data_IF_798425322288
#
_entry.id   IF_798425322288
#
_cell.length_a   1.000
_cell.length_b   1.000
_cell.length_c   1.000
_cell.angle_alpha   90.00
_cell.angle_beta   90.00
_cell.angle_gamma   90.00
#
_symmetry.space_group_name_H-M   'P 1'
#
loop_
_entity.id
_entity.type
_entity.pdbx_description
1 polymer ?
#
# COMPACT_ATOMS: atom_id res chain seq x y z
N UNK A 1 5.64 -10.28 21.63
CA UNK A 1 6.03 -10.95 20.46
C UNK A 1 4.50 -10.73 19.38
N UNK A 2 4.54 -10.60 18.35
CA UNK A 2 3.10 -10.27 17.85
C UNK A 2 3.11 -10.98 16.62
N UNK A 3 1.82 -11.82 16.10
CA UNK A 3 2.00 -12.94 15.20
C UNK A 3 0.74 -12.42 14.62
N UNK A 4 1.07 -12.38 12.80
CA UNK A 4 -0.01 -12.12 12.09
C UNK A 4 -0.30 -13.05 10.97
N UNK A 5 -1.31 -13.96 11.38
CA UNK A 5 -1.73 -15.36 10.87
C UNK A 5 -2.64 -14.87 9.74
N UNK A 6 -2.04 -15.58 8.29
CA UNK A 6 -3.13 -15.79 7.35
C UNK A 6 -3.62 -17.45 6.87
N UNK A 7 -4.27 -17.73 5.91
CA UNK A 7 -4.89 -18.52 5.59
C UNK A 7 -3.15 -19.73 5.05
N UNK A 8 -2.33 -19.08 4.49
CA UNK A 8 -1.28 -20.23 3.92
C UNK A 8 0.03 -20.18 5.50
N UNK A 9 0.29 -18.99 6.35
CA UNK A 9 1.36 -18.82 6.91
C UNK A 9 0.92 -17.84 8.33
N UNK A 10 2.37 -17.45 8.53
CA UNK A 10 2.23 -16.55 10.24
C UNK A 10 3.79 -15.62 9.86
N UNK A 11 3.14 -14.36 9.82
CA UNK A 11 4.42 -13.66 10.28
C UNK A 11 4.06 -13.41 11.57
N UNK A 12 5.79 -13.70 12.32
CA UNK A 12 5.77 -13.59 13.91
C UNK A 12 7.09 -12.33 13.69
N UNK A 13 7.00 -11.26 14.82
CA UNK A 13 7.25 -9.78 14.95
C UNK A 13 8.06 -10.34 16.49
N UNK A 14 9.14 -10.33 16.69
CA UNK A 14 10.32 -10.37 18.07
C UNK A 14 10.74 -9.02 18.25
N UNK A 15 10.04 -8.06 18.46
CA UNK A 15 10.80 -6.36 18.88
C UNK A 15 12.27 -6.45 19.65
N UNK A 16 12.24 -7.33 20.63
CA UNK A 16 13.61 -7.82 21.58
C UNK A 16 14.59 -8.53 21.26
N UNK A 17 14.01 -9.18 20.04
CA UNK A 17 14.96 -10.75 19.78
C UNK A 17 15.97 -9.89 18.61
N UNK A 18 17.14 -10.57 18.56
CA UNK A 18 18.15 -10.87 17.31
C UNK A 18 17.28 -10.87 16.02
N UNK A 19 16.79 -12.12 16.16
CA UNK A 19 15.61 -12.78 14.95
C UNK A 19 14.65 -11.93 15.06
N UNK A 20 14.44 -10.55 14.60
CA UNK A 20 13.25 -9.76 14.69
C UNK A 20 12.03 -10.49 14.09
N UNK A 21 12.22 -10.73 12.85
CA UNK A 21 11.17 -11.48 11.96
C UNK A 21 11.20 -12.52 11.71
N UNK A 22 10.35 -13.62 12.18
CA UNK A 22 10.22 -14.89 11.23
C UNK A 22 9.28 -15.30 10.12
N UNK A 23 9.13 -16.15 9.15
CA UNK A 23 8.09 -16.58 8.39
C UNK A 23 7.77 -18.25 8.91
N UNK A 24 6.65 -18.57 8.82
CA UNK A 24 6.28 -19.71 8.66
C UNK A 24 4.75 -20.28 7.94
N UNK A 25 4.93 -21.23 6.85
CA UNK A 25 3.92 -21.30 5.88
C UNK A 25 4.41 -20.80 4.59
N UNK A 26 3.76 -21.14 3.60
CA UNK A 26 4.04 -20.46 1.75
C UNK A 26 3.61 -19.08 1.62
N UNK A 27 4.27 -18.39 1.39
CA UNK A 27 3.55 -16.59 0.88
C UNK A 27 3.44 -16.91 -1.01
N UNK A 28 3.54 -18.18 -1.59
CA UNK A 28 2.91 -18.00 -3.09
C UNK A 28 3.87 -17.18 -3.69
N UNK A 29 5.56 -16.60 -3.32
CA UNK A 29 6.07 -16.11 -4.03
C UNK A 29 6.23 -14.69 -3.35
N UNK A 30 5.94 -14.18 -2.72
CA UNK A 30 5.63 -12.84 -2.13
C UNK A 30 4.85 -12.19 -0.42
N UNK A 31 4.86 -11.23 -0.05
CA UNK A 31 4.02 -11.16 1.36
C UNK A 31 3.47 -10.26 0.83
N UNK A 32 2.41 -10.13 1.59
CA UNK A 32 1.22 -9.25 1.36
C UNK A 32 -0.07 -8.93 2.55
N UNK A 33 0.48 -7.65 3.31
CA UNK A 33 -0.68 -8.04 4.32
C UNK A 33 -2.09 -6.76 4.25
N UNK A 34 -2.73 -7.34 4.94
CA UNK A 34 -4.53 -6.46 4.59
C UNK A 34 -5.08 -6.94 3.46
N UNK A 35 -4.67 -7.86 2.49
CA UNK A 35 -5.33 -8.24 1.46
C UNK A 35 -6.38 -9.34 1.27
N UNK A 36 -6.72 -9.81 2.38
CA UNK A 36 -7.53 -10.71 2.64
C UNK A 36 -8.85 -9.91 3.32
N UNK A 37 -8.28 -8.80 4.16
CA UNK A 37 -9.31 -7.49 5.04
C UNK A 37 -9.90 -6.59 3.91
N UNK A 38 -9.25 -6.64 2.85
CA UNK A 38 -10.03 -5.65 1.78
C UNK A 38 -11.72 -6.40 0.80
N UNK A 39 -12.13 -4.79 1.14
CA UNK A 39 -13.73 -4.94 0.15
C UNK A 39 -13.18 -5.62 -1.39
N UNK A 40 -14.28 -5.94 -2.09
CA UNK A 40 -14.23 -6.47 -3.40
C UNK A 40 -13.94 -5.46 -3.86
N UNK A 41 -14.49 -4.28 -3.86
CA UNK A 41 -13.93 -2.99 -4.84
C UNK A 41 -13.87 -1.96 -3.70
N UNK A 42 -13.96 -0.87 -4.38
CA UNK A 42 -13.41 0.52 -3.55
C UNK A 42 -13.20 1.60 -4.48
N UNK A 43 -12.87 2.92 -4.09
CA UNK A 43 -12.69 4.40 -4.35
C UNK A 43 -11.30 4.60 -4.76
N UNK A 44 -10.63 3.70 -3.01
CA UNK A 44 -8.89 4.00 -2.84
C UNK A 44 -8.22 2.98 -2.54
N UNK A 45 -7.44 2.78 -2.49
CA UNK A 45 -6.69 1.35 -1.70
C UNK A 45 -5.45 2.41 -1.42
N UNK A 46 -4.63 2.20 -0.29
CA UNK A 46 -3.23 2.49 0.18
C UNK A 46 -2.20 1.24 0.46
N UNK A 47 -1.22 1.64 -0.20
CA UNK A 47 -0.10 0.42 -0.19
C UNK A 47 1.05 1.33 0.75
N UNK A 48 1.21 0.75 2.02
CA UNK A 48 2.07 1.34 2.86
C UNK A 48 3.29 0.57 3.29
N UNK A 49 4.54 1.05 3.79
CA UNK A 49 5.98 0.33 4.12
C UNK A 49 5.50 -0.97 5.06
N UNK A 50 4.98 -0.85 6.29
CA UNK A 50 4.95 -1.77 6.84
C UNK A 50 3.36 -1.60 7.64
N UNK A 51 3.35 -2.92 8.31
CA UNK A 51 2.13 -3.69 8.89
C UNK A 51 1.43 -3.06 9.91
N UNK A 52 2.09 -1.85 10.46
CA UNK A 52 1.79 -1.41 11.71
C UNK A 52 0.85 -0.40 10.97
N UNK A 53 1.27 0.33 9.81
CA UNK A 53 0.25 1.56 9.51
C UNK A 53 -0.85 0.96 8.23
N UNK A 54 -1.19 -0.20 8.55
CA UNK A 54 -2.17 -1.02 7.34
C UNK A 54 -3.00 -1.08 8.63
N UNK A 55 -2.53 -1.56 9.76
CA UNK A 55 -3.54 -1.48 10.71
C UNK A 55 -4.51 -0.50 11.18
N UNK A 56 -2.92 0.73 11.39
CA UNK A 56 -3.69 2.05 12.07
C UNK A 56 -4.92 2.54 10.48
N UNK A 57 -4.71 2.61 9.59
CA UNK A 57 -5.32 2.40 8.57
C UNK A 57 -6.78 2.16 8.43
N UNK A 58 -6.68 0.76 8.48
CA UNK A 58 -7.63 0.02 8.90
C UNK A 58 -8.77 0.31 9.51
N UNK A 59 -8.12 0.65 11.18
CA UNK A 59 -8.77 1.27 12.15
C UNK A 59 -9.54 2.67 11.96
N UNK A 60 -9.13 3.73 10.96
CA UNK A 60 -9.66 4.75 10.49
C UNK A 60 -10.66 4.21 9.60
N UNK A 61 -10.77 3.25 9.03
CA UNK A 61 -11.97 2.61 7.97
C UNK A 61 -11.26 3.10 6.24
N UNK A 62 -9.77 2.91 6.35
CA UNK A 62 -9.38 3.36 4.59
C UNK A 62 -9.08 1.81 4.73
N UNK A 63 -8.85 1.23 3.16
CA UNK A 63 -8.32 0.06 2.98
C UNK A 63 -7.34 -0.02 2.49
N UNK A 64 -6.27 -0.65 3.28
CA UNK A 64 -5.00 -0.68 3.06
C UNK A 64 -4.48 -2.06 2.57
N UNK A 65 -2.77 -2.00 2.84
CA UNK A 65 -2.14 -3.20 2.32
C UNK A 65 -0.67 -2.98 2.43
N UNK A 66 0.01 -3.78 2.96
CA UNK A 66 1.45 -3.80 2.47
C UNK A 66 2.13 -5.31 2.16
N UNK A 67 3.74 -4.82 1.78
CA UNK A 67 4.84 -5.87 1.04
C UNK A 67 5.66 -5.96 1.80
N UNK A 68 5.38 -5.47 3.12
CA UNK A 68 6.37 -5.77 4.63
C UNK A 68 7.66 -5.04 4.06
N UNK A 69 8.12 -4.51 3.66
CA UNK A 69 9.22 -3.49 3.53
C UNK A 69 8.61 -2.08 2.05
N UNK A 70 9.13 -0.90 2.23
CA UNK A 70 9.70 -0.71 1.33
C UNK A 70 9.84 -0.97 0.18
N UNK A 71 11.36 -2.09 0.74
CA UNK A 71 11.85 -2.18 -0.03
C UNK A 71 11.64 -3.92 -1.02
N UNK A 72 10.70 -4.07 -1.29
CA UNK A 72 9.81 -5.30 -0.90
C UNK A 72 9.53 -5.19 -2.37
N UNK A 73 9.57 -6.48 -3.19
CA UNK A 73 9.41 -5.91 -4.61
C UNK A 73 7.80 -6.64 -4.89
N UNK A 74 6.90 -6.08 -5.00
CA UNK A 74 5.35 -5.87 -5.87
C UNK A 74 4.88 -6.60 -7.07
N UNK A 75 4.50 -7.49 -7.73
CA UNK A 75 4.42 -8.41 -8.65
C UNK A 75 3.46 -7.76 -9.47
N UNK A 76 3.63 -7.34 -10.75
CA UNK A 76 2.75 -6.44 -11.46
C UNK A 76 1.64 -6.48 -11.67
N UNK A 77 1.30 -8.27 -11.94
CA UNK A 77 -0.29 -8.83 -11.74
C UNK A 77 -0.74 -8.73 -10.38
N UNK A 78 -0.19 -8.47 -9.60
CA UNK A 78 -0.68 -7.72 -8.09
C UNK A 78 -1.39 -6.58 -8.38
N UNK A 79 -0.47 -5.48 -8.35
CA UNK A 79 -1.23 -4.48 -9.08
C UNK A 79 -2.00 -4.41 -10.09
N UNK A 80 -2.01 -4.96 -10.82
CA UNK A 80 -2.72 -5.07 -11.82
C UNK A 80 -4.18 -5.40 -11.67
N UNK A 81 -4.22 -7.11 -10.76
CA UNK A 81 -5.50 -7.51 -10.18
C UNK A 81 -6.60 -6.20 -9.12
N UNK A 82 -5.57 -5.49 -8.11
CA UNK A 82 -5.44 -4.47 -7.54
C UNK A 82 -6.38 -3.18 -8.08
N UNK A 83 -5.88 -2.83 -9.24
CA UNK A 83 -6.49 -1.46 -10.08
C UNK A 83 -8.04 -2.25 -11.07
N UNK A 84 -8.22 -3.14 -10.96
CA UNK A 84 -9.70 -3.35 -11.65
C UNK A 84 -10.72 -3.41 -10.48
N UNK A 85 -9.99 -3.35 -8.97
CA UNK A 85 -10.63 -3.67 -7.65
C UNK A 85 -11.27 -1.96 -7.18
N UNK A 86 -9.62 -1.25 -7.50
CA UNK A 86 -10.19 0.17 -6.84
C UNK A 86 -9.41 1.28 -7.99
N UNK A 87 -10.44 2.33 -7.47
CA UNK A 87 -10.28 3.76 -8.71
C UNK A 87 -9.04 4.04 -8.84
N UNK A 88 -8.28 4.19 -7.64
CA UNK A 88 -6.70 4.56 -7.18
C UNK A 88 -6.34 3.79 -6.15
N UNK A 89 -4.87 4.05 -6.49
CA UNK A 89 -3.94 3.60 -5.59
C UNK A 89 -2.72 4.65 -5.07
N UNK A 90 -3.07 4.77 -3.93
CA UNK A 90 -1.56 5.36 -3.45
C UNK A 90 -0.63 4.74 -2.46
N UNK A 91 0.41 5.29 -3.31
CA UNK A 91 1.67 4.97 -1.82
C UNK A 91 2.13 5.83 -0.28
N UNK A 92 1.97 5.35 -0.03
CA UNK A 92 1.86 6.10 1.45
C UNK A 92 3.13 5.14 2.34
N UNK A 93 4.27 5.70 1.98
CA UNK A 93 5.69 5.56 2.54
C UNK A 93 6.06 6.55 3.71
N UNK A 94 6.91 6.21 4.69
CA UNK A 94 7.56 7.16 5.34
C UNK A 94 7.98 8.64 4.71
N UNK A 95 7.89 9.60 5.56
CA UNK A 95 8.50 10.81 5.15
C UNK A 95 9.74 11.11 5.44
N UNK A 96 11.10 10.12 6.18
CA UNK A 96 12.32 10.04 5.96
C UNK A 96 12.22 10.21 4.73
N UNK A 97 14.14 10.49 4.24
CA UNK A 97 14.81 10.35 3.20
C UNK A 97 14.84 9.05 2.29
N UNK A 98 14.76 7.92 3.03
CA UNK A 98 14.35 6.31 2.53
C UNK A 98 13.17 6.69 1.95
N UNK A 99 12.01 6.33 2.80
CA UNK A 99 10.97 6.61 2.44
C UNK A 99 10.37 6.89 0.98
N UNK A 100 10.98 8.33 1.61
CA UNK A 100 10.51 9.30 -0.15
C UNK A 100 11.22 8.43 -1.32
N UNK A 101 12.25 8.21 -0.94
CA UNK A 101 13.21 7.73 -2.51
C UNK A 101 12.41 6.33 -2.85
N UNK A 102 12.39 5.50 -1.90
CA UNK A 102 11.50 4.41 -2.53
C UNK A 102 9.71 4.32 -2.84
N UNK A 103 9.38 5.09 -2.30
CA UNK A 103 8.46 5.43 -2.74
C UNK A 103 7.94 6.70 -4.86
N UNK A 104 9.00 7.00 -4.45
CA UNK A 104 9.08 7.58 -6.03
C UNK A 104 9.90 6.85 -6.88
N UNK A 105 10.88 5.50 -6.39
CA UNK A 105 11.05 4.82 -7.58
C UNK A 105 9.88 3.87 -7.71
N UNK A 106 9.18 3.47 -7.06
CA UNK A 106 8.06 2.48 -7.00
C UNK A 106 6.93 3.39 -7.84
N UNK A 107 7.02 4.31 -7.53
CA UNK A 107 5.79 5.08 -8.59
C UNK A 107 6.25 5.18 -9.76
N UNK A 108 7.23 5.32 -9.76
CA UNK A 108 7.87 5.20 -11.68
C UNK A 108 8.34 3.40 -12.18
N UNK A 109 8.37 2.77 -11.47
CA UNK A 109 8.01 1.58 -11.71
C UNK A 109 6.70 1.47 -12.31
N UNK A 110 5.62 1.52 -11.20
CA UNK A 110 4.07 1.32 -11.57
C UNK A 110 3.31 2.62 -11.99
N UNK A 111 4.33 3.12 -13.32
CA UNK A 111 3.69 4.38 -13.44
C UNK A 111 2.29 3.81 -14.89
N UNK A 112 2.83 2.69 -15.27
CA UNK A 112 1.36 1.93 -16.17
C UNK A 112 -0.07 1.89 -15.87
N UNK A 113 0.33 1.63 -14.43
CA UNK A 113 -1.33 1.26 -13.65
C UNK A 113 -1.73 2.87 -12.80
N UNK A 114 -1.29 3.80 -13.10
CA UNK A 114 -1.49 5.00 -12.95
C UNK A 114 -1.21 4.66 -11.11
N UNK A 115 -0.64 4.36 -10.48
CA UNK A 115 -0.21 4.20 -8.87
C UNK A 115 0.12 5.85 -8.89
N UNK A 116 -0.41 6.84 -7.80
CA UNK A 116 -0.11 7.77 -6.82
C UNK A 116 0.46 7.59 -5.64
N UNK A 117 1.25 8.90 -5.08
CA UNK A 117 1.88 8.67 -3.90
C UNK A 117 1.61 9.95 -3.02
N UNK A 118 1.41 9.50 -1.97
CA UNK A 118 0.55 10.89 -1.29
C UNK A 118 2.47 11.30 -0.18
N UNK A 119 2.26 12.24 0.20
CA UNK A 119 3.43 12.73 1.20
C UNK A 119 2.43 13.23 2.25
N UNK A 120 2.56 12.53 3.31
CA UNK A 120 1.94 13.20 4.89
C UNK A 120 2.47 14.34 5.21
N UNK A 121 2.18 15.22 5.86
CA UNK A 121 2.16 17.06 6.41
C UNK A 121 3.30 16.51 7.46
N UNK A 122 4.04 15.78 7.71
CA UNK A 122 5.10 15.18 8.80
C UNK A 122 6.51 15.57 8.52
N UNK A 123 7.20 16.06 9.62
CA UNK A 123 8.49 16.06 9.51
C UNK A 123 9.71 15.24 8.80
N UNK A 124 9.23 13.65 9.01
CA UNK A 124 10.08 12.64 8.61
C UNK A 124 11.12 12.62 10.09
N UNK A 125 11.44 12.64 11.32
CA UNK A 125 11.39 12.50 12.27
C UNK A 125 11.92 11.36 12.70
N UNK A 126 12.52 10.35 13.52
CA UNK A 126 12.37 8.97 13.64
C UNK A 126 10.70 9.05 14.78
N UNK A 127 10.39 10.12 15.40
CA UNK A 127 9.08 10.05 16.39
C UNK A 127 7.72 10.77 15.10
N UNK A 128 7.80 11.01 13.99
CA UNK A 128 6.87 11.66 13.44
C UNK A 128 7.19 11.46 11.95
N UNK A 129 6.86 10.08 11.12
CA UNK A 129 7.49 9.65 9.77
C UNK A 129 6.18 9.15 9.33
N UNK A 130 5.22 8.33 9.70
CA UNK A 130 4.30 7.45 9.27
C UNK A 130 2.72 7.73 9.78
N UNK A 131 1.99 7.28 8.81
CA UNK A 131 0.47 7.61 9.39
C UNK A 131 0.42 6.89 10.46
N UNK A 132 1.06 5.99 11.33
CA UNK A 132 0.63 5.20 12.86
C UNK A 132 0.86 6.88 13.44
N UNK A 133 1.89 7.52 13.28
CA UNK A 133 2.58 8.58 14.21
C UNK A 133 1.40 9.90 13.95
N UNK A 134 1.35 10.12 12.40
CA UNK A 134 -0.13 10.73 11.94
C UNK A 134 -0.87 11.14 12.99
N UNK A 135 -2.13 9.71 12.89
CA UNK A 135 -2.72 9.91 13.88
C UNK A 135 -2.11 9.77 15.43
N UNK A 136 -1.70 9.30 15.54
CA UNK A 136 -0.84 9.30 17.45
C UNK A 136 -1.02 10.61 17.57
N UNK A 137 -0.67 11.41 17.16
CA UNK A 137 -0.40 13.21 17.06
C UNK A 137 -2.03 13.92 17.07
N UNK A 138 -3.20 13.07 16.95
CA UNK A 138 -4.18 13.79 17.11
C UNK A 138 -4.93 14.23 15.52
N UNK A 139 -4.23 13.89 14.22
CA UNK A 139 -4.81 13.92 13.13
C UNK A 139 -5.98 12.97 13.18
N UNK A 140 -7.12 13.47 12.27
CA UNK A 140 -8.33 12.70 12.48
C UNK A 140 -8.58 12.04 11.09
N UNK A 141 -9.77 10.94 10.55
CA UNK A 141 -9.22 10.39 9.67
C UNK A 141 -10.30 11.42 8.23
N UNK A 142 -10.68 12.61 8.82
CA UNK A 142 -11.45 13.43 7.92
C UNK A 142 -10.62 14.58 7.66
N UNK A 143 -9.37 14.92 8.48
CA UNK A 143 -8.28 15.69 7.81
C UNK A 143 -7.66 14.57 6.65
N UNK A 144 -6.90 13.56 7.40
CA UNK A 144 -6.32 12.79 6.54
C UNK A 144 -7.12 12.51 4.71
N UNK A 145 -8.30 12.46 4.96
CA UNK A 145 -9.16 12.43 4.02
C UNK A 145 -9.05 13.37 2.80
N UNK A 146 -9.13 14.70 3.45
CA UNK A 146 -8.88 16.34 2.82
C UNK A 146 -7.11 15.90 2.18
N UNK A 147 -5.97 15.00 1.99
CA UNK A 147 -4.98 15.10 2.03
C UNK A 147 -4.99 14.17 0.60
N UNK A 148 -6.16 12.55 0.77
CA UNK A 148 -5.79 11.94 -0.68
C UNK A 148 -6.09 12.89 -1.67
N UNK A 149 -5.25 12.33 -3.16
CA UNK A 149 -4.99 13.02 -4.48
C UNK A 149 -6.75 12.97 -4.81
N UNK A 150 -7.05 13.62 -5.78
CA UNK A 150 -8.60 14.13 -5.95
C UNK A 150 -7.99 12.64 -7.34
N UNK A 151 -9.12 12.04 -7.89
CA UNK A 151 -9.06 10.87 -8.80
C UNK A 151 -8.87 11.89 -9.81
N UNK A 152 -7.81 11.68 -10.77
CA UNK A 152 -7.24 11.79 -11.91
C UNK A 152 -8.63 11.49 -12.58
N UNK A 153 -9.59 11.70 -13.53
CA UNK A 153 -10.59 11.44 -14.36
C UNK A 153 -9.83 10.87 -15.57
N UNK A 154 -9.33 9.38 -15.42
CA UNK A 154 -8.96 8.48 -16.41
C UNK A 154 -10.16 8.40 -17.59
N UNK A 155 -9.91 9.04 -18.43
CA UNK A 155 -10.27 9.06 -20.09
C UNK A 155 -10.13 7.11 -20.31
N UNK A 156 -10.71 6.30 -20.20
CA UNK A 156 -10.08 5.02 -20.64
C UNK A 156 -10.02 4.91 -22.08
N UNK A 157 -8.88 5.93 -22.91
CA UNK A 157 -8.49 5.20 -23.84
C UNK A 157 -9.04 3.74 -24.52
N UNK A 158 -10.28 3.21 -24.99
CA UNK A 158 -10.38 1.79 -25.08
C UNK A 158 -9.48 1.56 -26.30
N UNK A 159 -8.04 0.44 -26.09
CA UNK A 159 -7.49 0.42 -27.06
C UNK A 159 -8.23 -1.04 -27.48
N UNK A 160 -8.95 -0.61 -28.75
CA UNK A 160 -9.75 -1.12 -29.68
C UNK A 160 -8.61 -2.30 -30.25
N UNK A 161 -8.50 -3.57 -29.87
CA UNK A 161 -7.95 -4.64 -30.14
C UNK A 161 -8.24 -4.72 -31.72
N UNK A 162 -7.25 -4.14 -33.15
CA UNK A 162 -7.45 -3.89 -34.28
C UNK A 162 -8.03 -5.58 -34.60
N UNK A 163 -8.80 -6.26 -34.82
CA UNK A 163 -10.07 -6.74 -35.59
C UNK A 163 -10.12 -6.49 -37.46
N UNK A 164 -8.89 -6.67 -38.01
CA UNK A 164 -9.46 -6.02 -39.19
C UNK A 164 -10.04 -7.35 -39.72
N UNK A 165 -11.68 -7.01 -39.35
CA UNK A 165 -12.33 -7.92 -40.82
C UNK A 165 -11.83 -7.53 -42.10
N UNK A 166 -11.42 -8.39 -42.91
CA UNK A 166 -11.52 -7.91 -44.46
C UNK A 166 -12.63 -9.07 -45.01
N UNK A 167 -13.46 -8.74 -45.65
CA UNK A 167 -15.05 -9.17 -46.08
C UNK A 167 -14.37 -10.70 -46.48
#
# INVERSE_FOLDING_TARGET
MFGYVRQSGIKIYRPKSQSRFLFGGNFNGYYCFGLEQLPVAGNTLIITGGEKDVLSLAAHGFPAICFGSETARIPHKQIEELTQRFRNIVLLYDMDATGKKHALALQQELRAYNVGRLELPLPGTKQEKDISDYFRLGHTATEFRKLMPRPKVQQYIQHKSGKTIKY
#
